data_IF_814073364299
#
_entry.id   IF_814073364299
#
_cell.length_a   1.000
_cell.length_b   1.000
_cell.length_c   1.000
_cell.angle_alpha   90.00
_cell.angle_beta   90.00
_cell.angle_gamma   90.00
#
_symmetry.space_group_name_H-M   'P 1'
#
loop_
_entity.id
_entity.type
_entity.pdbx_description
1 polymer ?
#
# COMPACT_ATOMS: atom_id res chain seq x y z
N UNK A 1 1.48 -11.55 -26.98
CA UNK A 1 1.67 -11.46 -25.40
C UNK A 1 0.38 -12.48 -24.73
N UNK A 2 0.73 -13.55 -23.87
CA UNK A 2 0.11 -14.54 -23.58
C UNK A 2 -1.30 -13.81 -22.75
N UNK A 3 -2.36 -14.33 -23.05
CA UNK A 3 -4.06 -13.45 -22.91
C UNK A 3 -3.93 -14.59 -21.47
N UNK A 4 -4.44 -14.01 -20.58
CA UNK A 4 -5.57 -14.61 -19.13
C UNK A 4 -6.55 -14.48 -19.33
N UNK A 5 -8.00 -15.42 -19.03
CA UNK A 5 -9.22 -15.15 -18.79
C UNK A 5 -9.63 -16.07 -17.33
N UNK A 6 -11.22 -15.61 -17.07
CA UNK A 6 -11.13 -16.31 -15.65
C UNK A 6 -10.99 -17.74 -15.44
N UNK A 7 -10.96 -19.07 -16.64
CA UNK A 7 -10.28 -20.30 -16.60
C UNK A 7 -8.94 -20.17 -16.00
N UNK A 8 -7.87 -19.51 -16.57
CA UNK A 8 -6.67 -20.14 -16.73
C UNK A 8 -6.01 -18.84 -15.30
N UNK A 9 -7.02 -18.06 -14.88
CA UNK A 9 -6.85 -16.95 -14.06
C UNK A 9 -5.97 -17.99 -12.70
N UNK A 10 -5.73 -18.80 -12.08
CA UNK A 10 -5.42 -19.15 -11.04
C UNK A 10 -4.02 -20.21 -10.92
N UNK A 11 -3.85 -20.57 -13.02
CA UNK A 11 -2.80 -20.99 -12.77
C UNK A 11 -1.73 -19.59 -13.02
N UNK A 12 -2.26 -18.92 -14.02
CA UNK A 12 -1.22 -17.27 -14.09
C UNK A 12 -1.30 -17.03 -12.94
N UNK A 13 -2.09 -17.23 -11.96
CA UNK A 13 -1.64 -16.66 -10.52
C UNK A 13 -0.70 -17.05 -10.01
N UNK A 14 -0.16 -18.41 -9.84
CA UNK A 14 0.37 -19.41 -9.26
C UNK A 14 2.07 -19.34 -9.95
N UNK A 15 1.86 -19.09 -11.39
CA UNK A 15 3.05 -19.13 -12.24
C UNK A 15 3.97 -17.96 -12.00
N UNK A 16 2.95 -16.75 -11.86
CA UNK A 16 3.69 -15.31 -11.74
C UNK A 16 4.33 -15.52 -10.02
N UNK A 17 3.91 -16.15 -8.92
CA UNK A 17 4.17 -15.94 -7.62
C UNK A 17 5.49 -17.27 -8.03
N UNK A 18 6.04 -18.35 -8.46
CA UNK A 18 6.53 -19.03 -8.71
C UNK A 18 7.54 -18.64 -9.24
N UNK A 19 7.42 -17.62 -10.43
CA UNK A 19 8.38 -17.16 -11.22
C UNK A 19 8.71 -16.01 -10.35
N UNK A 20 8.67 -14.90 -9.61
CA UNK A 20 9.51 -14.32 -8.67
C UNK A 20 10.18 -14.98 -7.68
N UNK A 21 9.55 -15.80 -7.34
CA UNK A 21 10.17 -16.69 -6.08
C UNK A 21 11.68 -16.99 -6.59
N UNK A 22 11.25 -17.92 -8.11
CA UNK A 22 12.54 -18.41 -8.99
C UNK A 22 13.40 -17.46 -9.27
N UNK A 23 13.17 -16.23 -9.48
CA UNK A 23 13.52 -14.93 -9.48
C UNK A 23 14.64 -14.16 -8.27
N UNK A 24 14.50 -14.78 -6.91
CA UNK A 24 14.87 -13.93 -5.83
C UNK A 24 15.84 -13.42 -5.61
N UNK A 25 17.21 -14.29 -5.86
CA UNK A 25 18.20 -13.92 -6.19
C UNK A 25 18.79 -12.49 -6.95
N UNK A 26 18.00 -12.34 -8.02
CA UNK A 26 18.63 -11.19 -8.92
C UNK A 26 17.62 -9.95 -9.20
N UNK A 27 16.55 -9.52 -7.75
CA UNK A 27 16.06 -8.38 -7.43
C UNK A 27 17.61 -7.67 -6.83
N UNK A 28 17.76 -6.52 -7.24
CA UNK A 28 19.22 -5.78 -6.57
C UNK A 28 18.64 -5.48 -5.68
N UNK A 29 17.44 -5.13 -4.75
CA UNK A 29 16.99 -4.45 -3.35
C UNK A 29 16.33 -5.28 -2.94
N UNK A 30 16.53 -5.52 -1.90
CA UNK A 30 15.65 -6.12 -0.66
C UNK A 30 15.17 -4.98 0.39
N UNK A 31 14.11 -4.87 0.79
CA UNK A 31 13.64 -4.03 1.85
C UNK A 31 13.19 -5.03 2.62
N UNK A 32 13.22 -4.58 4.10
CA UNK A 32 12.81 -5.19 5.48
C UNK A 32 12.22 -3.98 6.14
N UNK A 33 10.69 -4.39 6.44
CA UNK A 33 9.51 -2.91 6.95
C UNK A 33 8.91 -3.99 7.91
N UNK A 34 9.38 -3.55 9.29
CA UNK A 34 7.92 -3.66 10.78
C UNK A 34 6.87 -3.20 10.63
N UNK A 35 5.75 -3.87 10.65
CA UNK A 35 4.74 -2.87 10.61
C UNK A 35 3.86 -3.87 11.82
N UNK A 36 2.62 -3.03 12.48
CA UNK A 36 2.06 -4.10 13.28
C UNK A 36 1.71 -5.76 13.19
N UNK A 37 2.80 -6.37 14.22
CA UNK A 37 2.39 -7.81 13.89
C UNK A 37 3.04 -8.35 12.57
N UNK A 38 3.64 -7.44 12.20
CA UNK A 38 4.37 -8.32 10.36
C UNK A 38 5.45 -7.49 10.24
N UNK A 39 6.04 -8.53 10.47
CA UNK A 39 7.81 -8.58 9.26
C UNK A 39 7.62 -8.43 7.64
N UNK A 40 7.50 -7.36 6.56
CA UNK A 40 7.62 -7.86 5.29
C UNK A 40 9.14 -7.41 5.12
N UNK A 41 9.22 -8.45 3.91
CA UNK A 41 10.15 -8.62 2.94
C UNK A 41 10.10 -8.34 1.81
N UNK A 42 10.38 -7.23 0.75
CA UNK A 42 9.93 -6.80 0.00
C UNK A 42 11.20 -6.62 -1.06
N UNK A 43 11.22 -7.67 -2.43
CA UNK A 43 11.76 -7.55 -3.18
C UNK A 43 12.08 -6.83 -4.57
N UNK A 44 13.02 -5.68 -4.94
CA UNK A 44 12.35 -4.82 -6.08
C UNK A 44 13.67 -4.30 -6.33
N UNK A 45 12.91 -3.58 -7.44
CA UNK A 45 13.98 -3.30 -8.72
C UNK A 45 14.34 -1.86 -7.93
N UNK A 46 15.46 -0.72 -8.05
CA UNK A 46 15.78 0.60 -8.02
C UNK A 46 14.50 1.35 -8.88
N UNK A 47 14.06 2.98 -7.91
CA UNK A 47 13.73 3.32 -8.77
C UNK A 47 12.48 4.29 -7.77
N UNK A 48 11.64 4.79 -8.42
CA UNK A 48 10.57 5.28 -7.45
C UNK A 48 9.44 4.84 -6.38
N UNK A 49 9.32 3.92 -6.79
CA UNK A 49 8.97 2.56 -5.54
C UNK A 49 9.59 2.34 -4.48
N UNK A 50 10.77 2.06 -4.63
CA UNK A 50 12.09 1.79 -3.84
C UNK A 50 12.52 2.87 -2.88
N UNK A 51 12.33 3.95 -4.06
CA UNK A 51 11.99 5.60 -2.79
C UNK A 51 11.02 5.64 -1.87
N UNK A 52 10.10 5.32 -2.62
CA UNK A 52 9.01 5.46 -1.61
C UNK A 52 8.59 3.94 -0.71
N UNK A 53 9.01 3.08 -0.62
CA UNK A 53 9.06 2.62 0.55
C UNK A 53 10.24 2.25 1.35
N UNK A 54 11.07 3.28 1.19
CA UNK A 54 12.13 3.73 2.13
C UNK A 54 11.51 4.83 3.18
N UNK A 55 10.42 5.21 2.90
CA UNK A 55 9.60 6.50 3.77
C UNK A 55 7.92 6.34 3.57
N UNK A 56 7.58 5.94 2.84
CA UNK A 56 6.01 5.14 3.65
C UNK A 56 5.26 4.91 4.45
N UNK A 57 6.32 4.21 4.78
CA UNK A 57 5.29 3.58 5.87
C UNK A 57 5.71 4.29 7.66
N UNK A 58 5.08 3.90 8.51
CA UNK A 58 5.41 3.92 10.22
C UNK A 58 5.86 2.61 10.63
N UNK A 59 7.03 2.44 10.82
CA UNK A 59 7.23 0.88 11.50
C UNK A 59 7.19 0.63 12.53
N UNK A 60 6.45 -0.25 12.84
CA UNK A 60 6.13 -0.86 14.11
C UNK A 60 7.19 -0.88 15.44
N UNK A 61 6.99 -0.88 16.56
CA UNK A 61 7.97 -0.89 17.89
C UNK A 61 7.50 -2.66 17.88
N UNK A 62 8.53 -3.20 18.84
CA UNK A 62 8.63 -4.48 18.97
C UNK A 62 7.38 -4.64 20.11
N UNK A 63 6.39 -4.89 19.02
CA UNK A 63 4.81 -4.84 20.12
C UNK A 63 4.48 -6.57 19.95
N UNK A 64 4.86 -7.10 19.05
CA UNK A 64 4.69 -8.57 19.11
C UNK A 64 6.46 -9.55 19.28
N UNK A 65 6.56 -10.63 19.98
CA UNK A 65 7.31 -11.29 20.05
C UNK A 65 7.80 -12.23 18.49
N UNK A 66 6.44 -12.94 18.04
CA UNK A 66 6.57 -13.09 17.10
C UNK A 66 6.22 -13.28 16.05
N UNK A 67 6.61 -11.98 14.96
CA UNK A 67 5.76 -11.28 14.07
C UNK A 67 5.58 -12.20 12.94
N UNK A 68 4.32 -12.14 12.12
CA UNK A 68 4.45 -13.07 10.92
C UNK A 68 5.17 -12.58 10.03
N UNK A 69 5.26 -13.64 9.20
CA UNK A 69 6.54 -12.99 8.09
C UNK A 69 5.66 -12.93 6.65
N UNK A 70 5.52 -11.93 5.76
CA UNK A 70 5.60 -11.79 4.21
C UNK A 70 6.26 -11.11 3.53
N UNK A 71 6.45 -12.10 2.13
CA UNK A 71 7.16 -12.08 1.06
C UNK A 71 6.45 -11.10 -0.18
N UNK A 72 7.21 -9.97 -0.54
CA UNK A 72 6.30 -9.53 -1.39
C UNK A 72 7.35 -8.92 -2.44
N UNK A 73 7.10 -9.22 -3.80
CA UNK A 73 7.98 -9.46 -5.17
C UNK A 73 7.36 -8.01 -6.16
N UNK A 74 8.35 -7.22 -6.06
CA UNK A 74 7.99 -5.96 -6.87
C UNK A 74 8.37 -6.04 -8.24
N UNK A 75 8.09 -6.96 -9.40
CA UNK A 75 8.43 -7.61 -10.77
C UNK A 75 8.38 -6.86 -11.74
N UNK A 76 9.41 -6.80 -12.55
CA UNK A 76 9.19 -6.41 -14.18
C UNK A 76 9.85 -7.08 -14.85
N UNK A 77 9.69 -7.26 -16.37
CA UNK A 77 10.87 -8.13 -17.20
C UNK A 77 12.08 -7.69 -17.74
N UNK A 78 12.77 -6.94 -16.61
CA UNK A 78 14.10 -6.42 -16.88
C UNK A 78 14.39 -7.19 -15.94
N UNK A 79 14.21 -7.69 -14.90
CA UNK A 79 14.21 -8.65 -14.14
C UNK A 79 14.69 -10.30 -14.18
N UNK A 80 15.82 -10.53 -14.77
CA UNK A 80 15.72 -12.00 -15.75
C UNK A 80 14.96 -12.72 -15.06
N UNK A 81 14.14 -14.30 -15.46
CA UNK A 81 13.71 -14.90 -15.30
C UNK A 81 11.84 -14.22 -15.11
N UNK A 82 11.84 -12.56 -14.61
CA UNK A 82 10.38 -12.52 -14.69
C UNK A 82 9.68 -12.28 -16.55
N UNK A 83 8.12 -13.05 -16.10
CA UNK A 83 7.72 -12.76 -17.49
C UNK A 83 7.40 -11.68 -17.74
N UNK A 84 7.11 -10.76 -19.12
CA UNK A 84 6.21 -9.64 -20.00
C UNK A 84 4.50 -10.37 -19.38
N UNK A 85 4.07 -9.00 -18.44
CA UNK A 85 2.44 -9.30 -18.12
C UNK A 85 1.61 -9.71 -19.34
N UNK A 86 0.52 -10.74 -18.58
CA UNK A 86 0.03 -11.66 -19.46
C UNK A 86 -1.25 -9.92 -19.71
N UNK A 87 -2.12 -10.22 -20.87
CA UNK A 87 -3.05 -9.11 -20.99
C UNK A 87 -4.51 -10.01 -20.72
N UNK A 88 -4.94 -9.46 -20.31
CA UNK A 88 -6.62 -9.80 -19.91
C UNK A 88 -7.60 -10.83 -21.32
N UNK A 89 -7.82 -11.34 -21.28
CA UNK A 89 -8.24 -12.02 -22.68
C UNK A 89 -9.67 -12.30 -23.10
N UNK A 90 -10.78 -11.69 -22.14
CA UNK A 90 -11.98 -11.91 -21.99
C UNK A 90 -12.47 -10.60 -22.34
N UNK A 91 -13.25 -10.62 -22.89
CA UNK A 91 -14.04 -9.58 -23.51
C UNK A 91 -14.86 -8.73 -21.86
N UNK A 92 -15.00 -9.58 -21.55
CA UNK A 92 -15.97 -9.26 -20.13
C UNK A 92 -14.88 -9.43 -18.94
N UNK A 93 -14.90 -8.54 -18.08
CA UNK A 93 -14.14 -8.23 -17.09
C UNK A 93 -15.16 -7.84 -15.74
N UNK A 94 -14.83 -8.37 -14.76
CA UNK A 94 -15.70 -7.81 -13.44
C UNK A 94 -14.84 -8.10 -12.88
N UNK A 95 -14.75 -6.95 -11.26
CA UNK A 95 -13.81 -7.13 -10.24
C UNK A 95 -14.30 -8.00 -9.56
N UNK A 96 -15.94 -8.00 -9.34
CA UNK A 96 -16.31 -9.39 -8.50
C UNK A 96 -15.55 -10.71 -9.14
N UNK A 97 -16.14 -11.37 -10.47
CA UNK A 97 -15.80 -12.15 -10.92
C UNK A 97 -14.18 -12.56 -10.74
N UNK A 98 -13.34 -11.38 -10.74
CA UNK A 98 -11.95 -11.54 -10.81
C UNK A 98 -11.74 -11.79 -9.39
N UNK A 99 -12.10 -10.98 -8.77
CA UNK A 99 -11.62 -11.63 -7.23
C UNK A 99 -12.08 -12.88 -6.33
N UNK A 100 -13.44 -12.98 -6.95
CA UNK A 100 -13.91 -14.55 -6.84
C UNK A 100 -13.05 -15.99 -7.20
N UNK A 101 -13.08 -15.95 -8.24
CA UNK A 101 -12.16 -16.81 -8.89
C UNK A 101 -11.01 -17.09 -8.26
N UNK A 102 -9.80 -16.33 -8.10
CA UNK A 102 -8.80 -16.20 -7.82
C UNK A 102 -8.98 -16.84 -5.98
N UNK A 103 -10.30 -16.09 -5.28
CA UNK A 103 -10.83 -16.42 -4.28
C UNK A 103 -11.26 -18.30 -3.67
N UNK A 104 -11.64 -18.65 -4.69
CA UNK A 104 -11.98 -20.47 -5.11
C UNK A 104 -10.83 -20.95 -5.14
N UNK A 105 -9.47 -20.62 -5.18
CA UNK A 105 -8.41 -21.31 -5.85
C UNK A 105 -7.10 -20.51 -4.62
N UNK A 106 -7.87 -20.42 -3.19
CA UNK A 106 -6.99 -19.51 -1.80
C UNK A 106 -5.83 -18.75 -2.44
N UNK A 107 -6.21 -18.09 -3.53
CA UNK A 107 -5.64 -16.65 -3.63
C UNK A 107 -6.31 -15.31 -3.69
N UNK A 108 -5.28 -14.15 -3.45
CA UNK A 108 -5.86 -12.72 -4.02
C UNK A 108 -5.28 -12.31 -4.96
N UNK A 109 -5.85 -11.16 -5.45
CA UNK A 109 -5.59 -10.54 -6.73
C UNK A 109 -6.16 -9.43 -7.01
N UNK A 110 -5.33 -8.34 -7.81
CA UNK A 110 -6.01 -7.06 -8.42
C UNK A 110 -5.43 -6.57 -9.69
N UNK A 111 -5.87 -6.67 -10.90
CA UNK A 111 -5.81 -6.66 -12.11
C UNK A 111 -5.98 -4.85 -12.62
N UNK A 112 -5.10 -4.48 -12.89
CA UNK A 112 -5.47 -2.99 -13.20
C UNK A 112 -5.56 -2.82 -14.96
N UNK A 113 -6.03 -2.66 -15.94
CA UNK A 113 -6.17 -3.13 -17.32
C UNK A 113 -5.06 -2.11 -18.14
N UNK A 114 -5.02 -0.80 -17.51
CA UNK A 114 -4.55 0.04 -18.63
C UNK A 114 -2.91 0.24 -18.61
N UNK A 115 -2.64 -0.52 -17.76
CA UNK A 115 -1.10 -0.59 -17.46
C UNK A 115 -0.57 -2.35 -17.53
N UNK A 116 -1.46 -3.19 -17.55
CA UNK A 116 -1.46 -4.82 -17.63
C UNK A 116 -0.53 -4.93 -16.04
N UNK A 117 -1.15 -4.34 -15.19
CA UNK A 117 -0.42 -4.24 -13.78
C UNK A 117 -1.39 -5.26 -12.71
N UNK A 118 -0.24 -6.52 -12.63
CA UNK A 118 -0.84 -7.49 -11.69
C UNK A 118 -0.12 -7.31 -10.19
N UNK A 119 -1.11 -7.64 -9.73
CA UNK A 119 -1.00 -7.88 -7.76
C UNK A 119 -2.03 -9.18 -7.58
N UNK A 120 -0.78 -10.16 -7.27
CA UNK A 120 -1.36 -11.81 -7.06
C UNK A 120 -0.61 -11.88 -5.68
N UNK A 121 -1.62 -12.25 -4.36
CA UNK A 121 -1.13 -12.97 -3.43
C UNK A 121 -1.84 -14.20 -2.40
N UNK A 122 -1.01 -14.93 -2.62
CA UNK A 122 -1.49 -16.35 -1.69
C UNK A 122 -0.95 -16.17 -0.34
N UNK A 123 -2.13 -16.12 0.63
CA UNK A 123 -2.31 -16.02 1.95
C UNK A 123 -2.02 -17.40 2.77
N UNK A 124 -2.02 -18.22 2.45
CA UNK A 124 -1.68 -19.19 3.21
C UNK A 124 0.07 -18.85 3.70
N UNK A 125 0.64 -18.66 2.32
CA UNK A 125 1.84 -18.70 1.92
C UNK A 125 2.59 -17.15 2.90
N UNK A 126 1.68 -16.50 2.63
CA UNK A 126 1.97 -14.70 2.78
C UNK A 126 3.44 -14.50 1.58
N UNK A 127 3.07 -14.75 0.61
CA UNK A 127 3.89 -14.42 -0.55
C UNK A 127 3.28 -13.44 -1.65
N UNK A 128 3.23 -13.14 -2.54
CA UNK A 128 3.08 -11.52 -3.15
C UNK A 128 3.68 -11.43 -4.01
N UNK A 129 3.05 -11.31 -5.62
CA UNK A 129 3.82 -10.59 -6.59
C UNK A 129 3.21 -9.39 -7.21
N UNK A 130 3.70 -8.15 -7.21
CA UNK A 130 3.35 -7.07 -8.12
C UNK A 130 4.09 -7.32 -9.29
N UNK A 131 3.06 -7.27 -10.70
CA UNK A 131 3.99 -7.40 -12.09
C UNK A 131 3.68 -6.52 -13.11
N UNK A 132 4.44 -5.39 -13.18
CA UNK A 132 4.51 -3.89 -13.93
C UNK A 132 4.82 -4.81 -15.39
N UNK A 133 4.47 -3.57 -16.64
CA UNK A 133 5.35 -3.74 -17.63
C UNK A 133 6.87 -3.54 -17.90
N UNK A 134 6.83 -2.36 -17.05
CA UNK A 134 8.49 -2.02 -16.79
C UNK A 134 8.71 -1.05 -15.40
N UNK A 135 9.81 -1.00 -15.03
CA UNK A 135 9.66 -0.04 -13.53
C UNK A 135 8.99 0.92 -12.89
N UNK A 136 8.30 1.57 -13.78
CA UNK A 136 7.68 2.81 -13.60
C UNK A 136 6.33 2.61 -14.50
N UNK A 137 6.02 1.66 -14.82
CA UNK A 137 4.50 1.07 -15.46
C UNK A 137 3.45 0.87 -14.03
N UNK A 138 3.60 1.64 -13.41
CA UNK A 138 2.34 1.78 -11.86
C UNK A 138 1.47 2.45 -12.02
N UNK A 139 0.31 2.12 -11.39
CA UNK A 139 -0.99 3.25 -11.56
C UNK A 139 -0.20 4.49 -10.21
N UNK A 140 -0.52 5.07 -10.23
CA UNK A 140 -0.33 6.97 -9.95
C UNK A 140 -0.15 7.10 -8.51
N UNK A 141 -1.00 6.53 -8.03
CA UNK A 141 -1.13 6.36 -6.49
C UNK A 141 -0.53 5.00 -5.65
N UNK A 142 0.08 4.01 -6.64
CA UNK A 142 1.12 3.61 -5.68
C UNK A 142 2.28 4.01 -5.05
N UNK A 143 3.16 5.25 -5.27
CA UNK A 143 4.39 5.46 -4.50
C UNK A 143 3.54 6.26 -2.80
N UNK A 144 2.24 6.81 -2.94
CA UNK A 144 1.79 7.04 -2.05
C UNK A 144 0.92 5.82 -0.97
N UNK A 145 0.77 5.26 -1.27
CA UNK A 145 0.36 3.97 -0.70
C UNK A 145 0.87 3.14 -1.01
N UNK A 146 2.12 2.10 -1.02
CA UNK A 146 2.91 0.80 -1.95
C UNK A 146 2.27 -0.03 -1.31
N UNK A 147 2.17 -1.01 -1.85
CA UNK A 147 1.54 -2.44 -1.48
C UNK A 147 0.24 -1.93 -0.51
N UNK A 148 -0.39 -1.69 -0.84
CA UNK A 148 -1.61 -1.42 -0.12
C UNK A 148 -2.79 -2.07 -0.35
N UNK A 149 -2.50 -3.05 -1.52
CA UNK A 149 -3.76 -4.31 -1.41
C UNK A 149 -2.96 -5.58 -0.81
N UNK A 150 -1.54 -5.44 -1.12
CA UNK A 150 -1.60 -6.56 -0.12
C UNK A 150 -1.49 -6.39 1.09
N UNK A 151 -1.35 -5.73 1.71
CA UNK A 151 -1.01 -5.37 3.12
C UNK A 151 -2.79 -5.07 3.68
N UNK A 152 -3.74 -4.99 2.79
CA UNK A 152 -5.42 -5.08 2.69
C UNK A 152 -5.18 -6.31 3.20
N UNK A 153 -5.60 -7.40 2.54
CA UNK A 153 -5.51 -8.69 1.96
C UNK A 153 -5.14 -9.66 3.42
N UNK A 154 -3.86 -9.08 3.79
CA UNK A 154 -3.10 -9.83 4.93
C UNK A 154 -3.06 -8.99 6.21
N UNK A 155 -3.64 -8.03 6.46
CA UNK A 155 -4.60 -7.86 7.52
C UNK A 155 -5.76 -7.90 7.89
N UNK A 156 -6.35 -8.55 6.77
CA UNK A 156 -7.64 -8.91 6.80
C UNK A 156 -7.81 -10.55 7.27
N UNK A 157 -6.56 -11.24 6.88
CA UNK A 157 -6.67 -12.31 7.28
C UNK A 157 -6.60 -12.65 8.58
N UNK A 158 -6.34 -11.55 9.33
CA UNK A 158 -6.06 -11.56 10.79
C UNK A 158 -6.75 -10.73 11.23
N UNK A 159 -8.16 -10.73 11.19
CA UNK A 159 -9.50 -9.86 11.37
C UNK A 159 -9.26 -8.31 12.15
N UNK A 160 -8.20 -8.12 10.64
CA UNK A 160 -7.94 -6.23 10.98
C UNK A 160 -8.39 -5.26 9.94
N UNK A 161 -8.50 -4.61 9.58
CA UNK A 161 -9.01 -3.69 8.09
C UNK A 161 -8.42 -2.67 8.13
N UNK A 162 -7.59 -2.17 6.71
CA UNK A 162 -7.38 -0.88 6.12
C UNK A 162 -8.46 -0.38 6.12
N UNK A 163 -8.45 0.60 6.94
CA UNK A 163 -9.78 1.98 6.70
C UNK A 163 -9.77 2.88 6.05
N UNK A 164 -9.91 3.40 4.79
CA UNK A 164 -10.10 4.95 4.56
C UNK A 164 -10.19 6.24 5.68
N UNK A 165 -9.77 6.64 6.26
CA UNK A 165 -10.08 7.30 7.39
C UNK A 165 -8.86 8.17 7.90
N UNK A 166 -9.56 9.46 8.23
CA UNK A 166 -8.72 10.40 9.11
C UNK A 166 -8.46 9.86 10.51
N UNK A 167 -7.70 10.05 11.49
CA UNK A 167 -7.48 10.14 12.80
C UNK A 167 -7.19 11.01 13.60
N UNK A 168 -8.23 11.53 15.14
CA UNK A 168 -7.41 12.67 15.76
C UNK A 168 -7.38 12.26 16.98
N UNK A 169 -6.73 12.14 17.88
CA UNK A 169 -6.19 11.80 19.29
C UNK A 169 -5.93 12.34 20.20
N UNK A 170 -5.95 11.93 21.37
CA UNK A 170 -5.10 12.97 22.81
C UNK A 170 -5.62 12.03 23.62
N UNK A 171 -4.43 11.80 24.46
CA UNK A 171 -3.89 10.37 25.61
C UNK A 171 -4.58 9.63 25.39
N UNK A 172 -3.62 8.92 23.78
CA UNK A 172 -4.32 7.60 23.89
C UNK A 172 -6.15 6.95 23.50
N UNK A 173 -6.56 8.40 23.44
CA UNK A 173 -7.97 8.05 22.54
C UNK A 173 -8.44 8.79 21.92
N UNK A 174 -9.03 8.68 20.83
CA UNK A 174 -9.34 9.23 19.38
C UNK A 174 -10.77 8.75 18.92
N UNK A 175 -10.83 9.72 17.82
CA UNK A 175 -11.83 9.47 16.71
C UNK A 175 -11.36 9.15 15.36
N UNK A 176 -11.90 8.61 14.50
CA UNK A 176 -11.88 8.46 13.49
C UNK A 176 -13.07 8.81 12.58
N UNK A 177 -12.54 9.63 11.04
CA UNK A 177 -13.19 11.06 10.25
C UNK A 177 -13.37 10.45 9.35
N UNK A 178 -14.63 9.88 8.86
CA UNK A 178 -15.25 9.06 7.56
C UNK A 178 -15.40 10.14 6.56
N UNK A 179 -15.61 10.05 5.46
CA UNK A 179 -16.09 11.09 4.27
C UNK A 179 -15.24 10.44 2.72
N UNK A 180 -16.35 11.43 1.73
CA UNK A 180 -15.34 11.13 0.87
C UNK A 180 -14.03 11.85 0.71
N UNK A 181 -13.67 11.64 -0.65
CA UNK A 181 -11.97 12.23 -1.25
C UNK A 181 -13.02 13.53 -1.40
N UNK A 182 -12.25 14.44 -0.86
CA UNK A 182 -12.49 15.61 -0.65
C UNK A 182 -12.95 16.53 0.76
N UNK A 183 -13.41 15.91 1.78
CA UNK A 183 -14.53 15.97 2.25
C UNK A 183 -13.85 16.70 3.84
N UNK A 184 -12.23 16.97 3.52
CA UNK A 184 -11.48 17.27 4.34
C UNK A 184 -11.16 16.78 5.68
N UNK A 185 -11.32 15.52 5.25
CA UNK A 185 -10.13 14.63 6.28
C UNK A 185 -8.51 14.58 6.26
N UNK A 186 -8.16 15.22 5.69
CA UNK A 186 -6.80 15.02 5.75
C UNK A 186 -6.29 16.55 6.03
N UNK A 187 -7.30 17.87 5.82
CA UNK A 187 -7.09 18.97 6.14
C UNK A 187 -7.28 18.85 8.22
N UNK A 188 -8.37 18.54 8.67
CA UNK A 188 -8.35 18.09 9.88
C UNK A 188 -7.45 17.51 10.35
N UNK A 189 -7.34 16.54 9.92
CA UNK A 189 -5.81 15.68 10.57
C UNK A 189 -4.63 16.50 10.65
N UNK A 190 -4.53 16.97 9.60
CA UNK A 190 -3.32 18.12 9.69
C UNK A 190 -2.96 19.65 10.53
N UNK A 191 -4.41 19.99 10.23
CA UNK A 191 -4.88 21.00 11.43
C UNK A 191 -4.36 20.60 12.89
N UNK A 192 -5.19 19.50 13.07
CA UNK A 192 -4.96 18.43 14.96
C UNK A 192 -4.05 18.56 14.84
N UNK A 193 -2.65 17.53 14.14
CA UNK A 193 -1.61 17.75 14.34
C UNK A 193 -0.71 19.11 14.99
N UNK A 194 -0.85 20.09 13.81
CA UNK A 194 0.28 21.33 13.92
C UNK A 194 -0.79 21.73 15.01
N UNK A 195 -1.65 21.65 16.14
CA UNK A 195 -2.12 22.20 17.13
C UNK A 195 -2.13 21.37 18.44
N UNK A 196 -1.47 20.18 18.46
CA UNK A 196 -0.95 19.44 19.37
C UNK A 196 -1.87 18.16 19.14
N UNK A 197 -2.59 18.02 18.63
CA UNK A 197 -3.36 16.53 18.67
C UNK A 197 -2.57 15.15 18.02
N UNK A 198 -2.64 14.28 18.37
CA UNK A 198 -1.93 13.26 17.79
C UNK A 198 -3.33 12.01 16.76
N UNK A 199 -1.98 11.92 15.51
CA UNK A 199 -3.11 11.44 14.80
C UNK A 199 -1.94 9.48 14.59
N UNK A 200 -2.63 8.82 13.49
CA UNK A 200 -2.48 7.29 13.02
C UNK A 200 -2.31 6.95 12.05
N UNK A 201 -2.94 8.48 11.14
CA UNK A 201 -2.84 8.39 9.54
C UNK A 201 -3.95 9.60 9.30
N UNK A 202 -4.38 9.28 7.69
CA UNK A 202 -5.36 10.49 7.04
C UNK A 202 -5.59 9.91 5.92
N UNK A 203 -5.16 9.09 5.03
CA UNK A 203 -5.90 8.22 4.27
C UNK A 203 -5.73 6.40 4.01
N UNK A 204 -5.26 5.85 4.42
CA UNK A 204 -5.11 4.51 5.26
C UNK A 204 -5.01 3.62 6.73
N UNK A 205 -5.84 3.79 7.70
CA UNK A 205 -5.32 3.65 9.13
C UNK A 205 -5.79 1.85 9.12
N UNK A 206 -4.64 1.34 10.13
CA UNK A 206 -5.04 -0.12 10.11
C UNK A 206 -6.19 -0.42 11.57
N UNK A 207 -7.16 -1.14 11.42
CA UNK A 207 -7.86 -0.80 12.45
C UNK A 207 -8.27 -2.44 12.89
N UNK A 208 -8.06 -2.48 14.16
CA UNK A 208 -7.47 -3.71 14.92
C UNK A 208 -9.38 -3.56 16.44
N UNK A 209 -10.53 -4.55 16.15
CA UNK A 209 -11.24 -5.04 16.81
C UNK A 209 -11.18 -5.72 17.63
N UNK A 210 -9.63 -6.68 17.75
CA UNK A 210 -9.39 -7.43 19.11
C UNK A 210 -9.50 -6.68 20.43
N UNK A 211 -10.79 -6.42 21.39
CA UNK A 211 -10.70 -6.26 22.37
C UNK A 211 -10.76 -4.59 22.53
N UNK A 212 -11.14 -4.41 21.56
CA UNK A 212 -11.80 -2.85 21.91
C UNK A 212 -11.47 -2.23 19.91
N UNK A 213 -11.88 -0.63 19.91
CA UNK A 213 -11.65 -0.35 18.01
C UNK A 213 -10.21 0.09 18.69
N UNK A 214 -8.98 -0.21 17.79
CA UNK A 214 -7.61 0.36 17.96
C UNK A 214 -7.45 0.91 16.59
N UNK A 215 -6.58 2.41 16.54
CA UNK A 215 -6.27 2.41 15.34
C UNK A 215 -5.00 2.31 15.51
N UNK A 216 -4.14 1.86 14.30
CA UNK A 216 -2.82 1.81 14.07
C UNK A 216 -1.73 2.26 13.10
N UNK A 217 -1.03 3.27 13.28
CA UNK A 217 -0.08 3.77 11.99
C UNK A 217 0.53 2.56 10.96
N UNK A 218 0.14 3.43 9.86
CA UNK A 218 1.08 2.22 8.63
C UNK A 218 1.42 2.41 7.81
N UNK A 219 0.18 4.07 7.32
CA UNK A 219 1.39 4.75 6.01
C UNK A 219 1.92 6.18 6.81
N UNK A 220 3.15 7.08 6.57
CA UNK A 220 3.55 8.12 7.15
C UNK A 220 3.12 9.79 6.44
N UNK A 221 2.50 9.26 5.10
CA UNK A 221 1.62 9.86 4.07
C UNK A 221 0.82 10.68 4.78
N UNK A 222 1.19 11.99 4.07
CA UNK A 222 -0.31 13.10 4.25
C UNK A 222 -0.49 13.69 2.58
N UNK A 223 -1.38 14.32 3.05
CA UNK A 223 -1.94 14.99 1.11
C UNK A 223 -2.61 15.80 1.74
N UNK A 224 -2.04 17.55 1.37
CA UNK A 224 -2.86 18.75 0.81
C UNK A 224 -3.42 19.21 -0.06
N UNK A 225 -4.63 19.65 -0.87
CA UNK A 225 -4.49 20.63 -2.56
C UNK A 225 -3.91 21.72 -1.74
N UNK A 226 -3.78 22.48 -2.86
CA UNK A 226 -2.84 23.62 -2.83
C UNK A 226 -3.57 24.67 -1.94
N UNK A 227 -5.22 24.55 -1.81
CA UNK A 227 -5.56 25.51 -0.84
C UNK A 227 -5.72 25.28 0.66
N UNK A 228 -5.91 24.08 0.77
CA UNK A 228 -5.58 23.45 2.32
C UNK A 228 -3.84 23.96 2.92
N UNK A 229 -3.24 23.25 2.07
CA UNK A 229 -1.92 23.72 2.03
C UNK A 229 -1.50 25.04 2.57
N UNK A 230 -1.95 26.18 1.49
CA UNK A 230 -1.71 27.49 1.97
C UNK A 230 -2.89 27.97 3.29
N UNK A 231 -3.75 27.44 3.15
CA UNK A 231 -4.02 27.81 4.79
C UNK A 231 -3.83 27.32 5.89
N UNK A 232 -3.13 26.29 6.19
CA UNK A 232 -2.51 25.12 7.15
C UNK A 232 -1.07 25.78 6.55
N UNK A 233 -0.48 27.19 6.34
CA UNK A 233 0.69 27.61 6.40
C UNK A 233 2.10 26.43 6.60
N UNK A 234 1.80 25.29 5.51
CA UNK A 234 2.32 24.29 5.31
C UNK A 234 3.70 24.49 4.98
N UNK A 235 4.09 25.66 3.74
CA UNK A 235 4.72 26.20 2.77
C UNK A 235 5.64 26.77 3.77
N UNK A 236 5.76 27.25 5.38
CA UNK A 236 6.18 27.58 6.02
C UNK A 236 7.08 26.89 6.98
N UNK A 237 6.66 25.24 6.89
CA UNK A 237 6.31 24.07 8.13
C UNK A 237 7.22 23.28 7.17
N UNK A 238 7.16 22.85 6.35
CA UNK A 238 7.88 21.71 5.42
C UNK A 238 9.58 22.64 4.98
N UNK A 239 10.23 21.52 5.06
CA UNK A 239 11.67 22.22 4.41
C UNK A 239 12.37 21.95 2.89
N UNK A 240 11.12 21.18 2.57
CA UNK A 240 11.17 21.07 1.17
C UNK A 240 9.50 20.81 0.23
N UNK A 241 9.18 21.39 -1.05
CA UNK A 241 8.21 20.56 -1.62
C UNK A 241 8.47 19.80 -2.88
N UNK A 242 7.76 18.95 -2.29
CA UNK A 242 8.07 17.90 -3.77
C UNK A 242 7.38 18.15 -4.72
N UNK A 243 7.41 17.38 -5.96
CA UNK A 243 5.98 17.73 -7.02
C UNK A 243 4.69 17.88 -6.13
N UNK A 244 3.92 18.28 -7.17
CA UNK A 244 2.30 17.63 -6.93
C UNK A 244 1.90 16.33 -7.22
N UNK A 245 1.56 15.42 -7.04
CA UNK A 245 1.02 13.87 -6.86
C UNK A 245 0.10 13.69 -8.01
N UNK A 246 -0.34 13.13 -8.59
CA UNK A 246 -1.22 13.07 -10.02
C UNK A 246 -2.96 13.71 -9.54
N UNK A 247 -3.45 14.32 -8.02
CA UNK A 247 -4.59 14.89 -8.06
C UNK A 247 -4.04 16.41 -8.31
N UNK A 248 -2.85 16.62 -8.14
CA UNK A 248 -2.39 17.71 -8.06
C UNK A 248 -2.53 17.89 -6.53
N UNK A 249 -2.08 17.41 -5.78
CA UNK A 249 -1.58 17.92 -4.19
C UNK A 249 -0.27 17.24 -3.86
N UNK A 250 -0.16 18.03 -2.55
CA UNK A 250 1.17 18.58 -2.30
C UNK A 250 0.94 17.09 -1.26
N UNK A 251 2.03 16.05 -1.22
CA UNK A 251 2.67 14.90 -0.43
C UNK A 251 4.23 15.40 0.64
N UNK A 252 3.47 14.93 2.07
CA UNK A 252 4.40 14.80 2.66
C UNK A 252 4.19 13.81 4.08
N UNK A 253 5.29 14.25 4.97
CA UNK A 253 5.35 12.91 5.88
C UNK A 253 4.43 13.83 7.10
N UNK A 254 3.95 12.63 8.48
CA UNK A 254 3.48 13.22 9.57
C UNK A 254 4.36 14.19 10.01
N UNK A 255 5.32 13.16 10.08
CA UNK A 255 7.02 13.67 10.93
C UNK A 255 7.50 15.23 10.44
N UNK A 256 7.54 15.21 9.63
CA UNK A 256 7.72 16.68 8.90
C UNK A 256 6.82 17.86 9.82
N UNK A 257 5.68 17.68 9.99
CA UNK A 257 4.53 18.95 10.47
C UNK A 257 4.56 18.68 11.98
N UNK A 258 4.58 17.37 12.53
CA UNK A 258 4.64 17.24 13.96
C UNK A 258 5.60 16.35 14.69
N UNK A 259 5.70 16.31 15.38
CA UNK A 259 6.53 14.74 16.37
C UNK A 259 5.37 13.77 16.45
N UNK A 260 5.92 12.53 16.03
CA UNK A 260 5.39 11.55 16.32
C UNK A 260 5.74 11.25 18.06
N UNK A 261 4.45 10.63 18.61
CA UNK A 261 4.34 10.22 19.90
C UNK A 261 5.01 8.63 19.68
#
# INVERSE_FOLDING_TARGET
MPRVTLETLPDYARYLIAAAEGAAPRYPTIRKVRLPGLELTVHLGHGVLADALSHAFVEAGHDQPEPSKCRIFIAHPGIDGIPEPARWGDAHFTEHGFAKRLAEAGLRGHYFHDLDFWQIYDPQRCVGVQLMATADAFPPWEPGAPLRAFLHWEYASRGMRLTHAGTLGINGKGILLAGSGGAGKSGTVAAGLINGLDSVGDDYVLIDLAGGVTARPLFSTLKQDAQGFTRLGLQKRLTAQGPLNWQGKHMFHVDEIAPRP
#
